data_IF_462217802744
#
_entry.id   IF_462217802744
#
_cell.length_a   1.000
_cell.length_b   1.000
_cell.length_c   1.000
_cell.angle_alpha   90.00
_cell.angle_beta   90.00
_cell.angle_gamma   90.00
#
_symmetry.space_group_name_H-M   'P 1'
#
loop_
_entity.id
_entity.type
_entity.pdbx_description
1 polymer ?
#
# COMPACT_ATOMS: atom_id res chain seq x y z
N UNK A 1 -21.88 49.81 -3.91
CA UNK A 1 -21.31 49.55 -2.82
C UNK A 1 -19.98 48.31 -2.69
N UNK A 2 -19.79 47.86 -3.65
CA UNK A 2 -18.90 46.70 -3.59
C UNK A 2 -17.41 46.74 -4.30
N UNK A 3 -17.54 48.34 -3.97
CA UNK A 3 -15.81 48.22 -4.40
C UNK A 3 -14.85 48.48 -3.22
N UNK A 4 -15.43 48.92 -2.28
CA UNK A 4 -14.56 48.93 -0.74
C UNK A 4 -14.42 47.77 -0.11
N UNK A 5 -14.58 46.35 -0.23
CA UNK A 5 -14.16 45.56 0.79
C UNK A 5 -13.26 44.48 -0.25
N UNK A 6 -12.54 45.00 -1.63
CA UNK A 6 -11.31 44.28 -1.84
C UNK A 6 -9.81 44.69 -1.72
N UNK A 7 -9.85 46.19 -1.45
CA UNK A 7 -8.81 46.95 -0.91
C UNK A 7 -8.73 46.52 0.48
N UNK A 8 -8.83 46.85 1.68
CA UNK A 8 -9.09 45.77 3.03
C UNK A 8 -8.14 44.73 3.18
N UNK A 9 -8.99 43.69 2.66
CA UNK A 9 -8.48 42.46 2.73
C UNK A 9 -6.48 41.84 1.87
N UNK A 10 -6.51 43.01 0.80
CA UNK A 10 -4.84 42.75 0.19
C UNK A 10 -3.94 43.79 1.55
N UNK A 11 -4.67 44.58 2.22
CA UNK A 11 -3.70 45.53 3.47
C UNK A 11 -3.04 44.53 4.08
N UNK A 12 -4.11 43.66 4.50
CA UNK A 12 -4.03 42.80 5.70
C UNK A 12 -3.02 41.65 5.80
N UNK A 13 -3.03 40.79 4.81
CA UNK A 13 -2.09 39.71 3.92
C UNK A 13 -0.71 40.13 3.70
N UNK A 14 -0.50 41.98 3.24
CA UNK A 14 1.00 42.65 3.10
C UNK A 14 1.72 42.92 4.89
N UNK A 15 0.61 42.49 6.21
CA UNK A 15 1.34 43.05 7.33
C UNK A 15 2.01 41.35 7.63
N UNK A 16 1.25 40.71 7.36
CA UNK A 16 1.68 38.88 8.38
C UNK A 16 2.90 38.49 7.15
N UNK A 17 3.34 38.70 6.50
CA UNK A 17 4.63 38.31 5.65
C UNK A 17 5.36 39.17 6.23
N UNK A 18 5.70 39.79 6.96
CA UNK A 18 6.72 40.94 7.23
C UNK A 18 7.36 40.67 8.72
N UNK A 19 6.68 39.73 9.55
CA UNK A 19 7.26 39.16 11.07
C UNK A 19 7.93 37.66 11.15
N UNK A 20 8.38 37.09 10.31
CA UNK A 20 9.05 35.90 10.01
C UNK A 20 10.61 36.35 10.16
N UNK A 21 11.42 36.26 11.58
CA UNK A 21 13.00 36.45 11.43
C UNK A 21 13.64 35.34 11.04
N UNK A 22 14.76 35.39 10.16
CA UNK A 22 15.46 34.15 9.30
C UNK A 22 16.28 33.49 10.55
N UNK A 23 15.98 32.11 10.62
CA UNK A 23 16.36 31.22 11.52
C UNK A 23 17.98 31.31 11.05
N UNK A 24 18.57 31.26 11.83
CA UNK A 24 20.06 31.29 12.23
C UNK A 24 20.98 30.05 11.30
N UNK A 25 21.28 29.77 10.60
CA UNK A 25 21.88 28.57 10.13
C UNK A 25 23.35 27.93 10.75
N UNK A 26 23.21 27.21 11.48
CA UNK A 26 24.83 26.71 12.54
C UNK A 26 25.61 26.46 11.46
N UNK A 27 26.60 27.27 10.88
CA UNK A 27 28.05 26.68 10.67
C UNK A 27 28.36 25.41 11.10
N UNK A 28 28.55 24.02 10.54
CA UNK A 28 29.67 23.46 11.27
C UNK A 28 30.71 24.01 11.23
N UNK A 29 31.44 23.72 11.82
CA UNK A 29 32.99 24.52 11.79
C UNK A 29 33.63 22.99 11.94
N UNK A 30 34.38 22.31 10.80
CA UNK A 30 35.29 20.87 10.48
C UNK A 30 37.12 21.61 11.08
N UNK A 31 36.60 21.38 12.23
CA UNK A 31 38.92 21.97 12.77
C UNK A 31 39.44 20.66 12.65
N UNK A 32 39.90 20.43 11.32
CA UNK A 32 41.22 19.88 11.54
C UNK A 32 42.39 20.38 12.06
N UNK A 33 42.98 20.17 12.64
CA UNK A 33 44.51 20.17 13.44
C UNK A 33 45.29 19.82 12.66
N UNK A 34 45.85 20.98 12.03
CA UNK A 34 47.57 20.47 11.74
C UNK A 34 48.35 19.95 12.14
N UNK A 35 49.01 19.28 12.42
CA UNK A 35 50.25 19.26 13.53
C UNK A 35 51.76 19.22 13.05
N UNK A 36 52.07 20.39 13.54
CA UNK A 36 53.35 20.81 12.80
C UNK A 36 54.45 20.40 13.41
N UNK A 37 55.53 20.50 12.59
CA UNK A 37 56.83 19.15 12.91
C UNK A 37 57.66 19.59 13.38
N UNK A 38 58.35 19.11 14.62
CA UNK A 38 59.17 19.55 16.01
C UNK A 38 60.52 19.77 15.25
N UNK A 39 61.38 20.62 15.54
CA UNK A 39 62.75 20.77 15.07
C UNK A 39 63.60 20.11 15.95
N UNK A 40 64.36 19.28 15.92
CA UNK A 40 65.81 18.64 16.11
C UNK A 40 66.57 19.89 17.09
N UNK A 41 67.36 19.27 18.13
CA UNK A 41 68.12 19.70 18.77
C UNK A 41 68.68 19.94 20.38
N UNK A 42 68.81 19.22 20.63
CA UNK A 42 70.18 19.64 22.46
C UNK A 42 70.73 18.46 22.53
N UNK A 43 72.02 18.33 22.15
CA UNK A 43 73.18 17.44 22.61
C UNK A 43 72.95 17.62 24.54
N UNK A 44 73.13 16.32 25.07
CA UNK A 44 73.45 16.43 26.28
C UNK A 44 74.31 15.33 27.22
N UNK A 45 75.41 15.43 27.51
CA UNK A 45 76.48 14.80 27.55
C UNK A 45 76.35 13.43 28.41
N UNK A 46 77.54 12.19 28.04
CA UNK A 46 77.33 11.02 28.73
C UNK A 46 76.87 11.16 30.59
N UNK A 47 76.52 9.79 30.56
CA UNK A 47 76.66 8.97 32.11
C UNK A 47 76.49 8.00 32.07
N UNK A 48 77.49 6.73 32.57
CA UNK A 48 77.41 6.12 33.02
C UNK A 48 76.60 4.61 32.65
N UNK A 49 77.69 3.60 32.42
CA UNK A 49 77.39 1.96 32.19
C UNK A 49 75.74 1.91 32.76
N UNK A 50 75.01 1.25 32.65
CA UNK A 50 73.71 0.13 33.17
C UNK A 50 74.13 -0.99 32.59
N UNK A 51 73.81 -2.18 33.51
CA UNK A 51 74.23 -3.40 33.71
C UNK A 51 72.97 -3.96 32.81
N UNK A 52 73.39 -4.91 31.86
CA UNK A 52 72.59 -5.68 30.63
C UNK A 52 71.30 -6.50 31.25
N UNK A 53 70.39 -5.92 30.69
CA UNK A 53 68.86 -6.31 31.15
C UNK A 53 68.49 -7.59 30.46
N UNK A 54 67.74 -8.17 31.51
CA UNK A 54 67.87 -10.10 31.12
C UNK A 54 66.79 -9.82 29.77
N UNK A 55 67.55 -10.60 29.09
CA UNK A 55 66.64 -11.24 27.74
C UNK A 55 64.81 -10.83 27.91
N UNK A 56 63.85 -10.12 27.45
CA UNK A 56 62.34 -10.10 27.22
C UNK A 56 62.48 -11.24 26.23
N UNK A 57 61.46 -12.23 26.60
CA UNK A 57 61.04 -13.24 26.06
C UNK A 57 59.98 -12.60 24.75
N UNK A 58 60.24 -12.98 23.64
CA UNK A 58 59.56 -12.78 22.16
C UNK A 58 57.87 -13.04 22.79
N UNK A 59 57.17 -11.87 22.83
CA UNK A 59 55.68 -11.88 22.92
C UNK A 59 55.43 -12.71 21.57
N UNK A 60 54.47 -13.79 20.81
CA UNK A 60 53.58 -13.74 20.40
C UNK A 60 53.51 -12.62 19.50
N UNK A 61 53.56 -12.18 18.07
CA UNK A 61 52.85 -11.63 17.36
C UNK A 61 51.26 -11.20 17.86
N UNK A 62 50.47 -10.63 18.69
CA UNK A 62 49.42 -10.20 19.02
C UNK A 62 48.68 -10.08 17.32
N UNK A 63 47.53 -11.59 16.76
CA UNK A 63 47.27 -11.21 15.87
C UNK A 63 45.88 -10.45 15.75
N UNK A 64 46.40 -9.30 14.87
CA UNK A 64 45.06 -8.28 14.80
C UNK A 64 43.86 -9.04 14.05
N UNK A 65 43.09 -8.94 14.79
CA UNK A 65 41.75 -9.52 14.13
C UNK A 65 41.60 -9.05 12.63
N UNK A 66 41.09 -9.69 12.13
CA UNK A 66 41.14 -9.44 10.09
C UNK A 66 39.66 -8.54 10.24
N UNK A 67 39.92 -7.23 10.04
CA UNK A 67 38.74 -6.52 9.92
C UNK A 67 37.70 -7.47 8.77
N UNK A 68 36.45 -7.93 8.99
CA UNK A 68 35.75 -8.45 8.46
C UNK A 68 34.87 -7.29 7.90
N UNK A 69 35.18 -6.79 6.78
CA UNK A 69 34.35 -5.92 6.36
C UNK A 69 33.02 -6.57 6.40
N UNK A 70 32.18 -5.95 7.36
CA UNK A 70 31.12 -6.02 7.58
C UNK A 70 30.18 -5.12 6.41
N UNK A 71 29.88 -5.51 5.02
CA UNK A 71 28.98 -5.04 4.27
C UNK A 71 28.01 -5.25 4.62
N UNK A 72 27.24 -3.66 4.75
CA UNK A 72 26.12 -3.63 5.42
C UNK A 72 25.07 -3.43 3.84
N UNK A 73 24.46 -4.20 3.97
CA UNK A 73 23.61 -4.33 2.60
C UNK A 73 22.75 -3.69 2.70
N UNK A 74 22.56 -2.37 2.63
CA UNK A 74 21.87 -1.56 3.07
C UNK A 74 20.68 -1.53 1.54
N UNK A 75 21.02 -1.67 0.54
CA UNK A 75 20.31 -1.62 -0.74
C UNK A 75 19.08 -2.33 -0.47
N UNK A 76 17.89 -2.16 -1.70
CA UNK A 76 16.63 -3.04 -1.99
C UNK A 76 17.40 -4.48 -2.33
N UNK A 77 16.34 -5.08 -1.64
CA UNK A 77 16.39 -6.61 -1.68
C UNK A 77 16.39 -6.85 -3.39
N UNK A 78 16.82 -7.98 -4.31
CA UNK A 78 17.29 -8.19 -5.05
C UNK A 78 16.26 -9.42 -5.71
N UNK A 79 15.72 -9.24 -7.19
CA UNK A 79 14.54 -9.93 -7.54
C UNK A 79 14.69 -11.65 -6.90
N UNK A 80 15.78 -12.18 -7.28
CA UNK A 80 15.93 -13.95 -5.92
C UNK A 80 15.34 -13.42 -4.96
N UNK A 81 16.08 -12.48 -4.03
CA UNK A 81 15.57 -11.96 -2.41
C UNK A 81 14.41 -12.14 -2.19
N UNK A 82 13.36 -11.28 -2.96
CA UNK A 82 12.31 -11.01 -2.92
C UNK A 82 11.72 -12.57 -3.44
N UNK A 83 11.91 -13.19 -4.04
CA UNK A 83 11.17 -14.68 -4.12
C UNK A 83 11.24 -15.39 -3.27
N UNK A 84 12.28 -15.70 -2.70
CA UNK A 84 12.89 -16.10 -1.35
C UNK A 84 12.46 -15.61 -0.48
N UNK A 85 12.17 -14.59 -0.25
CA UNK A 85 11.41 -13.64 0.88
C UNK A 85 10.20 -14.23 1.21
N UNK A 86 9.23 -14.27 -0.26
CA UNK A 86 8.36 -13.93 -0.26
C UNK A 86 7.38 -16.02 0.12
N UNK A 87 8.16 -16.60 -0.63
CA UNK A 87 7.89 -18.27 -0.06
C UNK A 87 8.33 -18.22 1.42
N UNK A 88 9.29 -17.87 1.85
CA UNK A 88 9.45 -18.02 3.34
C UNK A 88 8.08 -17.22 4.24
N UNK A 89 7.38 -16.30 3.48
CA UNK A 89 6.50 -15.56 4.10
C UNK A 89 5.01 -16.64 3.59
N UNK A 90 5.30 -16.99 2.31
CA UNK A 90 3.95 -18.10 2.29
C UNK A 90 3.48 -19.09 3.51
N UNK A 91 4.97 -19.82 3.42
CA UNK A 91 4.75 -20.94 4.78
C UNK A 91 4.78 -20.35 6.36
N UNK A 92 4.73 -19.59 6.73
CA UNK A 92 4.33 -18.98 7.87
C UNK A 92 3.12 -18.61 7.74
N UNK A 93 2.27 -17.98 6.88
CA UNK A 93 0.79 -17.27 6.76
C UNK A 93 -0.04 -18.46 6.26
N UNK A 94 0.47 -19.67 6.08
CA UNK A 94 -0.33 -21.12 5.45
C UNK A 94 -0.31 -21.86 7.12
N UNK A 95 0.24 -21.51 7.93
CA UNK A 95 0.61 -21.99 9.69
C UNK A 95 -0.06 -20.93 10.23
N UNK A 96 -0.67 -19.93 10.31
CA UNK A 96 -1.76 -19.40 10.62
C UNK A 96 -3.05 -19.73 11.17
N UNK A 97 -3.50 -19.90 12.68
CA UNK A 97 -4.77 -20.30 12.74
C UNK A 97 -5.88 -19.67 12.69
N UNK A 98 -6.90 -20.66 12.06
CA UNK A 98 -7.87 -19.68 11.05
C UNK A 98 -8.51 -18.78 12.52
N UNK A 99 -8.82 -18.36 13.44
CA UNK A 99 -9.32 -17.60 13.83
C UNK A 99 -8.53 -16.15 13.85
N UNK A 100 -7.15 -16.12 13.61
CA UNK A 100 -5.84 -15.08 13.17
C UNK A 100 -5.95 -14.60 12.01
N UNK A 101 -6.19 -16.02 11.05
CA UNK A 101 -6.70 -15.48 9.30
C UNK A 101 -7.97 -14.41 9.43
N UNK A 102 -8.84 -15.11 10.05
CA UNK A 102 -10.02 -14.41 9.70
C UNK A 102 -10.49 -13.48 10.32
N UNK A 103 -9.57 -12.62 11.64
CA UNK A 103 -9.38 -11.58 11.99
C UNK A 103 -8.53 -10.37 11.42
N UNK A 104 -7.58 -10.98 10.89
CA UNK A 104 -6.62 -10.29 10.19
C UNK A 104 -7.54 -10.07 8.75
N UNK A 105 -8.10 -10.72 7.94
CA UNK A 105 -8.94 -10.35 6.96
C UNK A 105 -9.82 -9.86 7.36
N UNK A 106 -10.76 -9.50 8.31
CA UNK A 106 -12.04 -8.31 8.78
C UNK A 106 -11.45 -7.22 8.83
N UNK A 107 -9.62 -7.28 9.34
CA UNK A 107 -8.63 -5.79 9.48
C UNK A 107 -8.70 -5.15 7.97
N UNK A 108 -8.42 -6.31 7.10
CA UNK A 108 -7.86 -6.05 5.55
C UNK A 108 -9.15 -5.52 4.72
N UNK A 109 -10.54 -6.73 5.11
CA UNK A 109 -11.78 -5.65 4.27
C UNK A 109 -12.19 -4.54 4.79
N UNK A 110 -11.90 -4.53 5.88
CA UNK A 110 -12.29 -2.68 6.11
C UNK A 110 -11.10 -1.53 6.34
N UNK A 111 -10.21 -2.07 5.62
CA UNK A 111 -8.77 -1.18 5.43
C UNK A 111 -9.20 -0.83 4.06
N UNK A 112 -9.53 -1.66 3.00
CA UNK A 112 -9.78 -1.58 1.90
C UNK A 112 -11.16 -0.68 1.30
N UNK A 113 -12.32 -1.15 2.55
CA UNK A 113 -13.32 -0.42 2.07
C UNK A 113 -12.93 1.66 3.08
N UNK A 114 -12.32 1.30 3.79
CA UNK A 114 -11.66 2.69 4.35
C UNK A 114 -11.32 3.64 2.99
N UNK A 115 -10.65 2.91 2.19
CA UNK A 115 -9.92 3.13 0.82
C UNK A 115 -10.35 3.91 -0.17
N UNK A 116 -11.67 2.75 -0.13
CA UNK A 116 -13.30 3.09 -1.20
C UNK A 116 -13.68 3.93 -1.01
N UNK A 117 -14.02 4.50 0.31
CA UNK A 117 -14.69 4.98 0.66
C UNK A 117 -13.97 6.76 0.69
N UNK A 118 -12.78 6.56 0.88
CA UNK A 118 -12.09 8.02 0.74
C UNK A 118 -11.91 8.46 -0.59
N UNK A 119 -11.84 7.09 -1.53
CA UNK A 119 -11.46 7.75 -2.80
C UNK A 119 -13.53 7.82 -3.44
N UNK A 120 -14.04 7.57 -3.13
CA UNK A 120 -15.57 7.81 -3.45
C UNK A 120 -15.97 9.28 -3.06
N UNK A 121 -15.54 10.16 -1.86
CA UNK A 121 -15.19 10.87 -1.11
C UNK A 121 -14.77 12.10 -2.11
N UNK A 122 -13.62 11.44 -2.85
CA UNK A 122 -12.70 13.02 -3.50
C UNK A 122 -13.33 13.10 -4.62
N UNK A 123 -13.37 12.18 -5.57
CA UNK A 123 -14.04 11.91 -6.91
C UNK A 123 -15.71 12.44 -6.81
N UNK A 124 -16.36 12.76 -6.22
CA UNK A 124 -17.55 12.94 -5.63
C UNK A 124 -18.07 14.39 -6.51
N UNK A 125 -16.84 15.44 -5.77
CA UNK A 125 -16.79 16.93 -6.24
C UNK A 125 -15.74 17.66 -6.64
N UNK A 126 -14.57 16.68 -7.50
CA UNK A 126 -13.87 17.61 -7.30
C UNK A 126 -13.34 18.64 -8.35
N UNK A 127 -14.04 18.61 -8.96
CA UNK A 127 -14.45 20.27 -10.09
C UNK A 127 -12.59 19.83 -10.80
N UNK A 128 -12.34 18.78 -11.01
CA UNK A 128 -11.19 18.43 -11.69
C UNK A 128 -11.68 17.62 -13.09
N UNK A 129 -10.63 18.07 -13.89
CA UNK A 129 -10.83 16.98 -15.60
C UNK A 129 -10.82 15.68 -15.34
N UNK A 130 -11.47 14.64 -16.13
CA UNK A 130 -12.13 13.33 -15.72
C UNK A 130 -10.47 12.56 -14.90
N UNK A 131 -9.41 12.57 -16.12
CA UNK A 131 -8.53 11.86 -15.78
C UNK A 131 -7.59 12.68 -14.71
N UNK A 132 -7.53 13.87 -14.24
CA UNK A 132 -6.92 14.16 -13.10
C UNK A 132 -7.73 14.00 -11.96
N UNK A 133 -9.82 13.65 -11.94
CA UNK A 133 -10.29 13.03 -11.21
C UNK A 133 -9.84 11.39 -10.59
N UNK A 134 -9.63 10.54 -12.12
CA UNK A 134 -9.22 9.36 -11.52
C UNK A 134 -8.21 9.39 -10.93
N UNK A 135 -6.73 9.63 -11.60
CA UNK A 135 -5.69 9.90 -10.63
C UNK A 135 -5.40 10.65 -8.71
N UNK A 136 -6.34 11.04 -8.88
CA UNK A 136 -6.11 11.54 -7.64
C UNK A 136 -7.21 10.65 -6.56
N UNK A 137 -8.54 10.31 -6.66
CA UNK A 137 -9.29 8.84 -6.47
C UNK A 137 -8.07 7.71 -6.25
N UNK A 138 -7.43 7.48 -7.57
CA UNK A 138 -6.61 6.25 -7.06
C UNK A 138 -5.39 6.47 -6.05
N UNK A 139 -5.06 7.53 -6.35
CA UNK A 139 -3.67 7.81 -4.90
C UNK A 139 -4.58 7.47 -3.39
N UNK A 140 -5.74 8.06 -3.78
CA UNK A 140 -6.49 8.19 -2.46
C UNK A 140 -6.57 6.94 -1.63
N UNK A 141 -7.19 6.15 -3.10
CA UNK A 141 -7.64 4.92 -2.60
C UNK A 141 -6.13 3.94 -2.13
N UNK A 142 -5.14 4.04 -2.24
CA UNK A 142 -3.45 3.51 -1.85
C UNK A 142 -3.83 3.61 -0.24
N UNK A 143 -4.64 4.12 0.46
CA UNK A 143 -4.50 4.37 2.00
C UNK A 143 -5.20 2.82 2.30
N UNK A 144 -6.22 1.86 1.44
CA UNK A 144 -6.67 0.57 1.64
C UNK A 144 -5.76 -0.05 1.93
N UNK A 145 -4.30 -0.23 0.60
CA UNK A 145 -3.27 -1.10 0.85
C UNK A 145 -2.38 -0.90 1.53
N UNK A 146 -2.40 0.17 1.74
CA UNK A 146 -0.89 0.41 2.58
C UNK A 146 -1.66 0.14 3.77
N UNK A 147 -2.34 0.30 4.50
CA UNK A 147 -2.62 -0.05 5.66
C UNK A 147 -2.50 -1.73 5.95
N UNK A 148 -3.11 -2.55 4.67
CA UNK A 148 -2.92 -3.85 4.97
C UNK A 148 -1.84 -4.58 4.73
N UNK A 149 -1.11 -3.74 3.62
CA UNK A 149 0.60 -4.21 4.12
C UNK A 149 1.23 -3.77 5.35
N UNK A 150 0.88 -2.38 5.16
CA UNK A 150 2.11 -2.28 6.61
C UNK A 150 1.61 -2.68 8.28
N UNK A 151 0.19 -2.70 8.18
CA UNK A 151 -0.69 -3.31 9.29
C UNK A 151 -0.85 -4.89 9.63
N UNK A 152 0.29 -5.68 8.17
CA UNK A 152 0.38 -7.19 8.48
C UNK A 152 -1.19 -7.87 8.55
N UNK A 153 -2.05 -6.86 7.70
CA UNK A 153 -3.56 -7.43 7.49
C UNK A 153 -3.79 -8.78 6.55
N UNK A 154 -4.52 -9.32 6.65
CA UNK A 154 -4.85 -10.83 5.42
C UNK A 154 -5.81 -10.35 4.19
N UNK A 155 -5.19 -9.60 3.42
CA UNK A 155 -6.27 -9.57 2.02
C UNK A 155 -6.19 -10.56 0.97
N UNK A 156 -7.25 -11.07 0.63
CA UNK A 156 -7.39 -12.03 -0.62
C UNK A 156 -6.68 -11.99 -1.72
N UNK A 157 -7.24 -11.19 -2.41
CA UNK A 157 -6.04 -10.28 -3.66
C UNK A 157 -4.82 -10.72 -3.52
N UNK A 158 -4.25 -10.45 -2.34
CA UNK A 158 -2.31 -10.37 -1.89
C UNK A 158 -2.34 -11.79 -1.85
N UNK A 159 -3.07 -12.47 -1.24
CA UNK A 159 -2.45 -13.54 -0.80
C UNK A 159 -2.88 -15.13 -1.86
N UNK A 160 -2.59 -14.32 -2.89
CA UNK A 160 -3.01 -15.52 -4.04
C UNK A 160 -1.16 -15.54 -4.39
N UNK A 161 -0.76 -14.70 -3.76
CA UNK A 161 1.24 -14.72 -4.25
C UNK A 161 1.36 -16.15 -3.35
N UNK A 162 0.72 -16.63 -1.98
CA UNK A 162 1.16 -17.76 -1.41
C UNK A 162 1.06 -19.20 -2.63
N UNK A 163 0.48 -19.23 -3.68
CA UNK A 163 0.78 -20.37 -4.08
C UNK A 163 2.12 -20.70 -4.67
N UNK A 164 3.08 -19.47 -4.57
CA UNK A 164 4.28 -19.74 -5.03
C UNK A 164 4.83 -20.83 -3.45
N UNK A 165 4.40 -20.77 -2.25
CA UNK A 165 4.72 -21.32 -1.37
C UNK A 165 4.49 -23.16 -1.75
N UNK A 166 2.77 -23.21 -2.72
CA UNK A 166 2.75 -24.37 -2.97
C UNK A 166 3.29 -25.30 -4.58
N UNK A 167 3.57 -24.29 -4.93
CA UNK A 167 4.93 -24.88 -5.93
C UNK A 167 5.89 -25.21 -5.40
N UNK A 168 6.28 -24.31 -4.44
CA UNK A 168 7.82 -25.12 -3.65
C UNK A 168 7.45 -26.48 -2.78
N UNK A 169 6.39 -27.15 -3.00
CA UNK A 169 5.92 -28.36 -2.09
C UNK A 169 5.92 -28.03 -0.28
N UNK A 170 5.97 -26.27 -0.02
CA UNK A 170 5.89 -25.83 1.57
C UNK A 170 4.27 -26.14 1.78
N UNK A 171 3.23 -25.75 0.94
CA UNK A 171 2.35 -25.65 1.57
C UNK A 171 1.51 -26.49 0.75
N UNK A 172 0.00 -27.13 1.24
CA UNK A 172 -1.10 -28.54 1.05
C UNK A 172 -1.82 -27.38 0.07
N UNK A 173 -2.42 -28.22 -0.77
CA UNK A 173 -3.66 -27.98 -1.24
C UNK A 173 -4.94 -27.20 -0.62
N UNK A 174 -4.88 -28.31 0.64
CA UNK A 174 -5.91 -27.70 1.85
C UNK A 174 -5.60 -26.35 2.51
N UNK A 175 -4.77 -26.17 2.64
CA UNK A 175 -4.11 -24.77 3.63
C UNK A 175 -4.50 -23.82 2.42
N UNK A 176 -3.73 -24.13 1.72
CA UNK A 176 -4.22 -22.96 0.59
C UNK A 176 -5.78 -22.39 0.02
N UNK A 177 -6.49 -23.15 -0.03
CA UNK A 177 -7.97 -23.38 0.18
C UNK A 177 -8.37 -22.52 1.46
N UNK A 178 -8.11 -23.33 2.77
CA UNK A 178 -8.66 -23.18 4.09
C UNK A 178 -8.47 -21.40 4.21
N UNK A 179 -6.99 -21.52 3.88
CA UNK A 179 -6.43 -19.46 3.94
C UNK A 179 -7.10 -18.53 3.15
N UNK A 180 -7.10 -18.95 1.72
CA UNK A 180 -8.13 -18.34 0.88
C UNK A 180 -9.34 -17.79 1.29
N UNK A 181 -10.39 -19.02 2.00
CA UNK A 181 -11.67 -19.15 2.10
C UNK A 181 -11.86 -18.27 3.26
N UNK A 182 -11.39 -18.36 4.31
CA UNK A 182 -11.03 -17.55 5.88
C UNK A 182 -10.81 -16.56 5.64
N UNK A 183 -9.77 -15.94 4.61
CA UNK A 183 -9.69 -14.42 4.31
C UNK A 183 -10.42 -13.80 3.68
N UNK A 184 -11.35 -14.52 2.99
CA UNK A 184 -12.18 -13.95 1.88
C UNK A 184 -13.10 -13.84 2.50
N UNK A 185 -13.83 -14.55 2.95
CA UNK A 185 -14.84 -14.10 3.99
C UNK A 185 -14.72 -13.42 5.32
N UNK A 186 -13.18 -13.23 6.38
CA UNK A 186 -13.08 -12.31 6.91
C UNK A 186 -12.77 -10.76 6.26
N UNK A 187 -12.38 -11.17 4.93
CA UNK A 187 -12.31 -9.43 3.76
C UNK A 187 -14.22 -9.14 4.20
N UNK A 188 -15.02 -9.90 3.55
CA UNK A 188 -16.35 -9.36 3.33
C UNK A 188 -16.82 -9.12 4.57
N UNK A 189 -17.22 -9.56 5.41
CA UNK A 189 -17.49 -9.16 7.10
C UNK A 189 -17.23 -7.23 7.50
N UNK A 190 -15.55 -7.76 7.29
CA UNK A 190 -14.95 -6.19 7.34
C UNK A 190 -15.75 -4.73 6.50
N UNK A 191 -15.34 -5.27 4.90
CA UNK A 191 -15.80 -4.79 3.96
C UNK A 191 -17.30 -3.73 4.26
N UNK A 192 -18.43 -5.33 5.19
CA UNK A 192 -19.87 -4.44 5.28
C UNK A 192 -19.54 -3.67 6.67
N UNK A 193 -18.91 -4.17 7.58
CA UNK A 193 -18.68 -3.52 8.79
C UNK A 193 -18.74 -1.84 8.67
N UNK A 194 -17.65 -1.53 7.52
CA UNK A 194 -17.66 -0.43 6.98
C UNK A 194 -18.73 0.37 6.35
N UNK A 195 -19.48 -0.40 5.40
CA UNK A 195 -20.58 -0.08 4.68
C UNK A 195 -21.75 0.43 5.73
N UNK A 196 -21.87 -0.07 6.77
CA UNK A 196 -22.58 0.01 7.65
C UNK A 196 -22.35 1.27 8.67
N UNK A 197 -21.38 0.99 9.08
CA UNK A 197 -20.41 2.46 9.36
C UNK A 197 -20.65 3.54 9.23
N UNK A 198 -20.31 4.02 7.59
CA UNK A 198 -20.29 4.99 6.94
C UNK A 198 -21.78 5.11 6.36
N UNK A 199 -22.59 4.08 6.37
CA UNK A 199 -23.85 4.59 6.42
C UNK A 199 -24.92 5.04 7.46
N UNK A 200 -24.10 4.68 8.66
CA UNK A 200 -24.67 5.69 9.89
C UNK A 200 -24.22 6.88 10.18
N UNK A 201 -22.60 7.02 10.15
CA UNK A 201 -22.03 8.12 9.77
C UNK A 201 -23.06 9.18 8.83
N UNK A 202 -23.98 9.06 7.81
CA UNK A 202 -24.81 9.30 6.76
C UNK A 202 -23.73 10.16 5.82
N UNK A 203 -22.28 9.55 5.14
CA UNK A 203 -21.58 10.27 4.33
C UNK A 203 -21.97 10.28 3.30
N UNK A 204 -22.91 9.53 3.16
CA UNK A 204 -23.82 9.81 1.41
C UNK A 204 -24.64 10.94 1.72
N UNK A 205 -24.86 12.05 2.53
CA UNK A 205 -25.65 13.35 2.22
C UNK A 205 -24.66 13.90 2.18
N UNK A 206 -23.47 14.34 2.07
CA UNK A 206 -22.49 14.86 1.79
C UNK A 206 -22.40 15.70 0.36
N UNK A 207 -22.33 16.79 0.26
CA UNK A 207 -22.57 17.65 -0.93
C UNK A 207 -23.91 17.90 -1.33
N UNK A 208 -24.71 17.75 -0.81
CA UNK A 208 -26.46 17.14 -1.40
C UNK A 208 -26.12 16.29 -2.07
N UNK A 209 -26.15 15.35 -1.05
CA UNK A 209 -26.15 13.91 -1.60
C UNK A 209 -25.52 13.45 -2.88
N UNK A 210 -24.39 14.06 -3.26
CA UNK A 210 -23.87 14.11 -4.28
C UNK A 210 -22.40 12.62 -3.99
N UNK A 211 -22.27 12.64 -2.52
CA UNK A 211 -20.99 11.41 -2.51
C UNK A 211 -22.35 10.06 -2.77
N UNK A 212 -23.19 10.50 -1.87
CA UNK A 212 -24.55 8.84 -2.08
C UNK A 212 -24.35 8.68 -3.72
N UNK A 213 -24.67 9.84 -4.51
CA UNK A 213 -25.03 9.54 -5.94
C UNK A 213 -23.70 9.16 -6.55
N UNK A 214 -22.76 9.45 -6.07
CA UNK A 214 -21.02 8.79 -6.55
C UNK A 214 -21.42 7.46 -6.36
N UNK A 215 -21.57 7.24 -5.22
CA UNK A 215 -21.42 5.80 -5.28
C UNK A 215 -22.48 4.96 -5.63
N UNK A 216 -23.44 5.30 -5.69
CA UNK A 216 -24.68 4.67 -6.22
C UNK A 216 -24.01 4.42 -8.04
N UNK A 217 -23.83 5.41 -8.82
CA UNK A 217 -22.93 5.49 -9.63
C UNK A 217 -21.93 4.48 -10.04
N UNK A 218 -20.95 4.40 -9.26
CA UNK A 218 -20.14 3.03 -9.13
C UNK A 218 -20.32 1.89 -8.99
N UNK A 219 -21.54 1.88 -8.03
CA UNK A 219 -22.41 0.51 -7.60
C UNK A 219 -22.87 -0.24 -9.20
N UNK A 220 -23.90 0.28 -9.80
CA UNK A 220 -24.28 0.42 -10.88
C UNK A 220 -23.33 0.33 -11.87
N UNK A 221 -22.59 0.85 -11.91
CA UNK A 221 -21.75 0.40 -13.69
C UNK A 221 -21.16 -1.23 -13.07
N UNK A 222 -20.58 -1.53 -11.78
CA UNK A 222 -20.11 -2.96 -11.44
C UNK A 222 -20.92 -4.01 -11.90
N UNK A 223 -22.56 -3.39 -11.66
CA UNK A 223 -23.22 -4.63 -11.83
C UNK A 223 -23.86 -5.01 -13.11
N UNK A 224 -23.55 -4.05 -14.02
CA UNK A 224 -23.78 -4.38 -15.17
C UNK A 224 -22.61 -4.44 -16.19
N UNK A 225 -21.70 -5.01 -15.75
CA UNK A 225 -20.22 -5.17 -16.90
C UNK A 225 -20.36 -6.43 -17.29
N UNK A 226 -20.39 -6.94 -18.50
CA UNK A 226 -20.28 -8.36 -18.98
C UNK A 226 -19.07 -8.83 -18.58
N UNK A 227 -19.33 -10.49 -18.45
CA UNK A 227 -18.72 -11.59 -17.86
C UNK A 227 -16.95 -11.03 -18.23
N UNK A 228 -16.95 -10.89 -19.58
CA UNK A 228 -16.01 -10.88 -19.98
C UNK A 228 -14.71 -9.90 -19.98
N UNK A 229 -15.56 -8.50 -19.54
CA UNK A 229 -15.22 -7.24 -18.84
C UNK A 229 -14.81 -6.84 -17.54
N UNK A 230 -15.65 -7.84 -17.07
CA UNK A 230 -15.68 -7.86 -15.38
C UNK A 230 -14.28 -9.00 -15.16
N UNK A 231 -13.86 -10.09 -15.96
CA UNK A 231 -13.11 -11.02 -15.54
C UNK A 231 -11.73 -10.52 -15.98
N UNK A 232 -11.39 -9.73 -17.87
CA UNK A 232 -10.33 -9.48 -18.13
C UNK A 232 -9.86 -8.16 -17.04
N UNK A 233 -10.87 -7.20 -16.85
CA UNK A 233 -10.39 -6.61 -15.95
C UNK A 233 -9.78 -6.73 -14.71
N UNK A 234 -10.64 -7.84 -14.25
CA UNK A 234 -9.94 -8.69 -12.45
C UNK A 234 -8.79 -8.96 -12.97
N UNK A 235 -8.69 -9.77 -14.04
CA UNK A 235 -7.23 -10.05 -13.94
C UNK A 235 -6.00 -9.31 -14.19
N UNK A 236 -6.45 -8.08 -15.13
CA UNK A 236 -5.24 -7.13 -14.92
C UNK A 236 -5.02 -6.42 -13.39
N UNK A 237 -6.54 -6.33 -12.53
CA UNK A 237 -6.77 -5.82 -11.31
C UNK A 237 -5.13 -6.57 -10.51
N UNK A 238 -5.62 -8.08 -10.26
CA UNK A 238 -4.94 -8.78 -9.26
C UNK A 238 -3.46 -9.00 -9.77
N UNK A 239 -3.08 -9.37 -11.00
CA UNK A 239 -1.64 -9.53 -11.74
C UNK A 239 -0.90 -7.91 -10.97
N UNK A 240 -1.45 -6.58 -11.25
CA UNK A 240 -0.68 -5.49 -10.46
C UNK A 240 -0.98 -5.31 -9.10
N UNK A 241 -1.80 -5.78 -8.55
CA UNK A 241 -1.92 -5.95 -6.69
C UNK A 241 -0.99 -6.85 -6.12
N UNK A 242 -0.53 -8.01 -7.15
CA UNK A 242 0.85 -8.91 -6.51
C UNK A 242 1.87 -8.25 -7.21
N UNK A 243 1.89 -7.77 -8.01
CA UNK A 243 3.16 -6.66 -8.07
C UNK A 243 3.32 -5.93 -7.69
N UNK A 244 2.35 -5.27 -7.16
CA UNK A 244 3.03 -4.23 -5.51
C UNK A 244 3.18 -4.86 -4.35
N UNK A 245 2.63 -6.07 -4.48
CA UNK A 245 3.16 -7.41 -3.53
C UNK A 245 4.74 -7.15 -3.41
N UNK A 246 4.82 -7.63 -4.17
CA UNK A 246 6.17 -8.32 -5.37
C UNK A 246 7.15 -7.32 -4.60
N UNK A 247 6.96 -5.98 -5.44
CA UNK A 247 7.89 -4.69 -5.28
C UNK A 247 7.97 -4.40 -3.99
N UNK A 248 7.05 -4.52 -2.55
CA UNK A 248 7.30 -4.34 -1.10
C UNK A 248 7.84 -5.70 -0.62
N UNK A 249 8.23 -6.39 -1.30
CA UNK A 249 9.53 -7.48 -0.79
C UNK A 249 10.40 -6.87 -1.16
N UNK A 250 10.84 -5.93 -2.10
CA UNK A 250 12.07 -5.31 -1.76
C UNK A 250 12.40 -4.16 -1.05
N UNK A 251 11.84 -3.60 -0.19
CA UNK A 251 11.94 -2.56 0.54
C UNK A 251 11.85 -2.90 2.16
N UNK A 252 13.32 -1.77 2.58
CA UNK A 252 13.68 -2.55 3.65
C UNK A 252 13.30 -1.88 4.76
N UNK A 253 12.35 -0.44 4.67
CA UNK A 253 11.36 0.29 5.79
C UNK A 253 10.45 0.50 5.30
N UNK A 254 9.17 1.17 6.61
CA UNK A 254 7.93 1.51 5.89
C UNK A 254 7.74 2.91 4.78
N UNK A 255 8.81 3.96 4.39
CA UNK A 255 8.53 4.75 3.91
C UNK A 255 8.82 3.71 2.21
N UNK A 256 9.70 3.13 1.97
CA UNK A 256 9.75 2.51 0.85
C UNK A 256 8.66 1.69 0.50
N UNK A 257 8.05 0.92 1.26
CA UNK A 257 6.67 0.38 1.16
C UNK A 257 5.64 1.20 0.84
N UNK A 258 5.51 2.55 1.40
CA UNK A 258 4.89 3.10 0.81
C UNK A 258 4.60 3.56 -0.37
N UNK A 259 5.52 4.02 -0.95
CA UNK A 259 6.43 4.44 -2.30
C UNK A 259 6.06 2.97 -3.54
N UNK A 260 6.39 2.03 -3.06
CA UNK A 260 6.10 0.53 -4.20
C UNK A 260 4.85 0.59 -4.04
N UNK A 261 4.18 1.33 -3.56
CA UNK A 261 2.66 1.03 -3.30
C UNK A 261 1.50 1.83 -4.32
N UNK A 262 2.38 2.46 -4.17
CA UNK A 262 0.77 3.92 -5.06
C UNK A 262 1.05 4.29 -6.14
N UNK A 263 2.26 3.29 -7.26
CA UNK A 263 2.07 3.55 -8.18
C UNK A 263 1.24 2.21 -8.83
N UNK A 264 1.66 1.10 -8.69
CA UNK A 264 0.78 0.03 -8.87
C UNK A 264 -1.02 0.29 -8.92
N UNK A 265 -0.95 0.64 -7.51
CA UNK A 265 -2.49 0.45 -6.86
C UNK A 265 -3.27 1.71 -7.37
N UNK A 266 -2.41 2.93 -7.66
CA UNK A 266 -2.97 4.07 -8.26
C UNK A 266 -3.43 3.41 -9.53
N UNK A 267 -2.26 2.91 -10.72
CA UNK A 267 -2.64 2.35 -11.74
C UNK A 267 -4.03 1.32 -12.24
N UNK A 268 -4.15 0.43 -11.16
CA UNK A 268 -5.40 -0.17 -11.28
C UNK A 268 -6.24 0.86 -11.51
N UNK A 269 -6.47 0.98 -10.03
CA UNK A 269 -7.55 1.92 -9.69
C UNK A 269 -8.06 2.65 -10.68
N UNK A 270 -7.39 3.76 -11.52
CA UNK A 270 -7.17 4.83 -12.29
C UNK A 270 -7.42 4.49 -13.32
N UNK A 271 -7.36 3.14 -14.27
CA UNK A 271 -7.31 2.34 -14.63
C UNK A 271 -9.15 1.91 -14.77
N UNK A 272 -9.88 1.81 -13.66
CA UNK A 272 -11.18 1.54 -13.46
C UNK A 272 -10.93 -0.36 -13.62
N UNK A 273 -10.05 -0.76 -13.08
CA UNK A 273 -10.09 -2.13 -12.86
C UNK A 273 -10.81 -2.74 -11.86
N UNK A 274 -11.17 -4.27 -12.05
CA UNK A 274 -12.31 -5.15 -11.01
C UNK A 274 -11.02 -5.50 -9.82
N UNK A 275 -11.52 -5.03 -8.52
CA UNK A 275 -10.99 -5.59 -7.51
C UNK A 275 -11.78 -6.27 -6.29
N UNK A 276 -12.01 -7.61 -6.40
CA UNK A 276 -12.52 -8.53 -5.72
C UNK A 276 -13.41 -7.65 -4.18
N UNK A 277 -12.48 -7.25 -3.38
CA UNK A 277 -12.75 -6.76 -2.45
C UNK A 277 -13.10 -5.63 -1.41
N UNK A 278 -12.89 -4.88 -3.13
CA UNK A 278 -13.31 -3.20 -2.85
C UNK A 278 -14.85 -3.18 -3.21
N UNK A 279 -14.64 -4.29 -4.26
CA UNK A 279 -16.51 -4.55 -4.65
C UNK A 279 -17.48 -4.62 -3.72
N UNK A 280 -16.11 -5.87 -2.47
CA UNK A 280 -17.40 -5.85 -1.42
C UNK A 280 -17.89 -4.63 -0.49
N UNK A 281 -17.41 -3.66 -0.67
CA UNK A 281 -17.63 -2.27 0.01
C UNK A 281 -18.90 -1.67 -1.19
N UNK A 282 -18.29 -1.22 -2.47
CA UNK A 282 -18.86 -0.13 -3.19
C UNK A 282 -20.40 -1.10 -3.70
N UNK A 283 -20.55 -2.28 -3.99
CA UNK A 283 -21.75 -2.77 -4.80
C UNK A 283 -22.81 -2.60 -3.32
N UNK A 284 -21.93 -3.60 -2.40
CA UNK A 284 -23.55 -3.31 -1.07
C UNK A 284 -23.57 -2.14 -0.63
N UNK A 285 -22.88 -1.21 -0.43
CA UNK A 285 -22.83 0.30 -0.03
C UNK A 285 -24.28 1.24 -1.32
N UNK A 286 -24.09 0.43 -2.32
CA UNK A 286 -24.93 1.16 -3.87
C UNK A 286 -26.15 0.72 -3.35
N UNK A 287 -26.37 -0.74 -2.63
CA UNK A 287 -27.30 -2.07 -2.83
C UNK A 287 -28.09 -0.75 -1.72
N UNK A 288 -27.93 -0.45 -0.48
CA UNK A 288 -28.65 0.21 0.55
C UNK A 288 -28.81 1.59 0.12
N UNK A 289 -28.23 2.38 -0.45
CA UNK A 289 -28.22 3.48 -1.05
C UNK A 289 -29.48 3.56 -2.36
N UNK A 290 -29.64 2.95 -3.18
CA UNK A 290 -31.00 2.89 -3.72
C UNK A 290 -31.92 3.42 -3.52
N UNK A 291 -32.40 2.79 -2.20
CA UNK A 291 -34.03 2.63 -1.51
C UNK A 291 -33.87 4.77 -1.11
N UNK A 292 -32.87 5.78 -1.38
CA UNK A 292 -32.67 6.57 -0.69
C UNK A 292 -33.37 7.74 -1.56
N UNK A 293 -34.32 8.42 -2.15
CA UNK A 293 -34.75 9.07 -3.37
C UNK A 293 -33.46 10.30 -3.51
N UNK A 294 -33.41 11.12 -2.74
CA UNK A 294 -31.93 12.22 -2.98
C UNK A 294 -31.47 11.27 -3.55
N UNK A 295 -30.46 10.36 -2.99
CA UNK A 295 -29.38 9.97 -3.70
C UNK A 295 -29.64 9.51 -5.08
N UNK A 296 -30.65 8.66 -5.49
CA UNK A 296 -30.90 8.34 -6.64
C UNK A 296 -31.63 9.90 -7.10
N UNK A 297 -31.57 10.87 -7.06
CA UNK A 297 -32.05 11.48 -7.94
C UNK A 297 -30.99 12.71 -8.27
N UNK A 298 -29.55 12.29 -7.05
CA UNK A 298 -28.02 12.79 -7.70
C UNK A 298 -27.77 12.69 -8.46
N UNK A 299 -27.75 11.08 -7.98
CA UNK A 299 -27.08 10.34 -9.09
C UNK A 299 -27.43 10.48 -10.57
N UNK A 300 -29.04 10.38 -10.76
CA UNK A 300 -29.26 10.89 -12.33
C UNK A 300 -29.29 12.39 -12.24
N UNK A 301 -28.96 13.54 -11.81
CA UNK A 301 -28.51 14.52 -12.13
C UNK A 301 -27.11 14.47 -12.46
N UNK A 302 -26.30 13.63 -11.96
CA UNK A 302 -24.74 13.77 -12.74
C UNK A 302 -24.61 12.86 -14.06
N UNK A 303 -25.52 11.43 -13.86
CA UNK A 303 -25.32 10.84 -14.93
C UNK A 303 -26.11 11.32 -16.00
N UNK A 304 -26.68 12.32 -15.88
CA UNK A 304 -27.99 13.20 -17.30
C UNK A 304 -28.80 12.39 -17.66
N UNK A 305 -29.30 11.37 -16.96
CA UNK A 305 -30.32 10.64 -17.37
C UNK A 305 -30.85 9.60 -16.24
N UNK A 306 -32.12 8.71 -16.12
CA UNK A 306 -32.72 7.83 -15.75
C UNK A 306 -31.78 6.44 -15.52
N UNK A 307 -31.42 6.35 -14.20
CA UNK A 307 -30.56 4.88 -13.89
C UNK A 307 -31.45 3.61 -13.98
N UNK A 308 -30.93 2.83 -14.51
CA UNK A 308 -31.88 1.54 -14.48
C UNK A 308 -30.92 0.57 -13.15
N UNK A 309 -31.60 0.47 -12.27
CA UNK A 309 -30.85 -0.38 -11.19
C UNK A 309 -31.63 -1.56 -10.75
N UNK A 310 -32.16 -1.90 -11.77
CA UNK A 310 -32.72 -3.37 -11.59
C UNK A 310 -31.73 -4.31 -11.29
N UNK A 311 -30.67 -4.36 -11.68
CA UNK A 311 -29.46 -5.55 -11.30
C UNK A 311 -28.43 -4.97 -10.75
N UNK A 312 -28.67 -4.09 -9.67
CA UNK A 312 -28.62 -3.26 -8.48
C UNK A 312 -28.67 -4.42 -6.97
N UNK A 313 -28.29 -5.50 -7.00
CA UNK A 313 -29.33 -6.25 -6.25
C UNK A 313 -28.28 -7.28 -5.44
N UNK A 314 -28.02 -7.89 -4.53
CA UNK A 314 -27.64 -8.97 -3.85
C UNK A 314 -27.33 -10.30 -5.00
N UNK A 315 -27.86 -10.66 -5.80
CA UNK A 315 -27.83 -11.39 -6.41
C UNK A 315 -26.90 -10.92 -7.87
N UNK A 316 -26.92 -9.66 -8.55
CA UNK A 316 -26.48 -9.05 -8.99
C UNK A 316 -24.97 -8.76 -8.80
N UNK A 317 -24.70 -8.13 -7.44
CA UNK A 317 -23.15 -8.49 -6.99
C UNK A 317 -22.78 -9.70 -6.79
N UNK A 318 -23.25 -10.68 -6.34
CA UNK A 318 -22.44 -12.27 -6.24
C UNK A 318 -22.67 -12.91 -7.65
N UNK A 319 -23.46 -12.97 -8.74
CA UNK A 319 -23.36 -13.61 -9.82
C UNK A 319 -22.83 -12.82 -11.18
N UNK A 320 -23.14 -11.49 -11.13
CA UNK A 320 -22.86 -10.74 -12.33
C UNK A 320 -21.35 -10.18 -12.15
N UNK A 321 -21.11 -9.80 -10.58
CA UNK A 321 -19.84 -8.61 -10.50
C UNK A 321 -18.48 -9.98 -9.37
N UNK A 322 -19.06 -10.59 -8.86
CA UNK A 322 -18.26 -11.15 -7.88
C UNK A 322 -17.47 -12.40 -7.68
N UNK A 323 -18.21 -13.28 -9.24
CA UNK A 323 -18.35 -14.44 -9.64
C UNK A 323 -17.06 -14.28 -10.75
N UNK A 324 -17.20 -13.45 -12.04
CA UNK A 324 -16.50 -13.28 -12.94
C UNK A 324 -14.98 -12.78 -12.39
N UNK A 325 -15.24 -11.74 -11.38
CA UNK A 325 -14.26 -11.12 -10.38
C UNK A 325 -13.45 -11.81 -9.76
N UNK A 326 -14.04 -12.96 -9.30
CA UNK A 326 -12.91 -13.46 -7.91
C UNK A 326 -12.17 -14.85 -9.52
N UNK A 327 -12.75 -15.08 -9.99
CA UNK A 327 -12.05 -15.77 -10.91
C UNK A 327 -10.87 -15.17 -12.06
N UNK A 328 -11.18 -14.27 -12.06
CA UNK A 328 -10.14 -13.39 -12.88
C UNK A 328 -9.08 -12.49 -11.80
N UNK A 329 -9.35 -12.30 -10.52
CA UNK A 329 -8.55 -11.87 -9.56
C UNK A 329 -7.60 -13.27 -9.37
N UNK A 330 -8.14 -14.53 -9.15
CA UNK A 330 -7.07 -15.33 -8.78
C UNK A 330 -6.17 -15.87 -10.07
N UNK A 331 -6.85 -15.73 -11.40
CA UNK A 331 -6.01 -16.09 -13.01
C UNK A 331 -5.18 -15.02 -12.74
N UNK A 332 -5.05 -13.39 -12.45
CA UNK A 332 -4.13 -12.91 -12.44
C UNK A 332 -3.18 -13.09 -11.40
N UNK A 333 -3.60 -13.38 -10.33
CA UNK A 333 -2.50 -13.47 -9.00
C UNK A 333 -1.88 -14.62 -8.89
N UNK A 334 -2.09 -15.43 -9.17
CA UNK A 334 -1.52 -16.79 -9.46
C UNK A 334 -0.85 -17.42 -11.26
N UNK A 335 -1.93 -16.80 -12.14
CA UNK A 335 -0.61 -17.50 -12.91
C UNK A 335 0.00 -16.62 -13.78
N UNK A 336 0.28 -15.04 -13.86
CA UNK A 336 0.77 -14.01 -13.96
C UNK A 336 1.56 -13.71 -12.92
N UNK A 337 1.75 -13.80 -11.60
CA UNK A 337 2.79 -13.09 -10.52
C UNK A 337 3.19 -14.89 -9.89
N UNK A 338 2.38 -15.24 -9.28
CA UNK A 338 2.65 -16.21 -9.02
C UNK A 338 3.12 -17.42 -9.50
N UNK A 339 2.55 -17.84 -10.55
CA UNK A 339 3.69 -18.56 -10.88
C UNK A 339 4.85 -18.87 -12.08
N UNK A 340 4.52 -17.22 -12.79
CA UNK A 340 5.69 -16.47 -13.38
C UNK A 340 7.09 -16.68 -12.51
N UNK A 341 6.60 -15.85 -11.48
CA UNK A 341 7.82 -15.67 -10.77
C UNK A 341 8.44 -17.02 -10.09
N UNK A 342 7.76 -17.93 -9.38
CA UNK A 342 8.66 -19.01 -9.36
C UNK A 342 8.83 -19.62 -10.49
N UNK A 343 8.42 -19.82 -11.22
CA UNK A 343 8.85 -20.61 -12.47
C UNK A 343 10.78 -19.64 -12.54
N UNK A 344 10.75 -18.37 -12.75
CA UNK A 344 11.78 -17.25 -12.77
C UNK A 344 13.11 -18.18 -11.94
N UNK A 345 12.87 -17.81 -10.82
CA UNK A 345 13.33 -17.74 -9.49
C UNK A 345 13.44 -18.54 -9.00
N UNK A 346 12.71 -19.65 -8.53
CA UNK A 346 12.08 -20.62 -7.11
C UNK A 346 12.70 -22.14 -8.08
N UNK A 347 12.49 -22.25 -9.28
CA UNK A 347 12.16 -23.39 -10.03
C UNK A 347 13.66 -24.50 -9.36
N UNK A 348 13.57 -25.53 -9.08
CA UNK A 348 14.90 -26.17 -9.11
C UNK A 348 16.05 -25.80 -10.45
#
# INVERSE_FOLDING_TARGET
>A
MAENKTAKTSRTIKKAVKATKPIKTTKVVRTTKAVKPVKSTKTVKTAKAVKPVKTVKKTKPVEVPKRTNVVYDIDAYSPPQIAARLDAVAGVKAKDSAANTFLLGINAGAFIALGAQFATLVISDSGLHSGLTAVVGAIVFCLGLIMVVVGGAELFTGNCMIFIGYLDKRITTRRIVDHWTISLIGNFVGSLLVVFLVYKAQQFSFYDYVVGGKALLIANKKVNLTFTSAFSKAVLCNAMVCMAVWVCFSARNVADKIMTLIFPIGGFVASGFEHLVANMYFIPMGIILKSKPEVVAAAEKMAGKTLDLSNLTWKGFIVINQFPVFLGNVFGGVALAGVAFWFIYLRP
#
